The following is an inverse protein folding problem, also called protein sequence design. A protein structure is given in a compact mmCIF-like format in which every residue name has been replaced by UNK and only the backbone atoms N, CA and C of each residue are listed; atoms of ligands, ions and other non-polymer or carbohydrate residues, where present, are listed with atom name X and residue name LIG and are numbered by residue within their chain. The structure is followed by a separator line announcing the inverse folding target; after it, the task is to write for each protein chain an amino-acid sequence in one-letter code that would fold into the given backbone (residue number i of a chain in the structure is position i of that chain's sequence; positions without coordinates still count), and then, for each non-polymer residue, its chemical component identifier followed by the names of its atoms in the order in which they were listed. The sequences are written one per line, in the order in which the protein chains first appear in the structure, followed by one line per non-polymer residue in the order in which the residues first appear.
data_IF_231640812522
#
_entry.id   IF_231640812522
#
_cell.length_a   1.000
_cell.length_b   1.000
_cell.length_c   1.000
_cell.angle_alpha   90.00
_cell.angle_beta   90.00
_cell.angle_gamma   90.00
#
_symmetry.space_group_name_H-M   'P 1'
#
loop_
_entity.id
_entity.type
_entity.pdbx_description
1 polymer ?
#
# COMPACT_ATOMS: atom_id res chain seq x y z
N UNK A 1 29.11 -7.86 -8.32
CA UNK A 1 28.48 -8.09 -10.07
C UNK A 1 27.64 -7.17 -9.76
N UNK A 2 26.90 -6.67 -11.19
CA UNK A 2 25.83 -5.53 -11.37
C UNK A 2 24.64 -6.86 -11.10
N UNK A 3 23.68 -6.27 -10.01
CA UNK A 3 22.49 -6.52 -10.09
C UNK A 3 21.38 -5.66 -10.61
N UNK A 4 20.70 -6.04 -11.76
CA UNK A 4 19.78 -5.36 -12.24
C UNK A 4 18.60 -5.45 -11.53
N UNK A 5 17.67 -4.22 -11.47
CA UNK A 5 16.26 -4.13 -10.68
C UNK A 5 15.51 -5.37 -11.19
N UNK A 6 15.60 -5.66 -12.58
CA UNK A 6 14.56 -6.76 -13.03
C UNK A 6 14.75 -8.19 -12.70
N UNK A 7 16.53 -8.18 -12.19
CA UNK A 7 16.58 -9.71 -11.40
C UNK A 7 16.14 -9.71 -9.90
N UNK A 8 15.39 -8.56 -8.91
CA UNK A 8 15.46 -8.64 -7.81
C UNK A 8 13.98 -8.39 -7.72
N UNK A 9 12.76 -8.00 -9.09
CA UNK A 9 11.38 -7.88 -9.17
C UNK A 9 11.04 -8.68 -8.94
N UNK A 10 9.16 -9.17 -7.70
CA UNK A 10 8.45 -9.91 -8.02
C UNK A 10 7.72 -9.36 -9.21
N UNK A 11 7.61 -10.56 -10.22
CA UNK A 11 6.84 -10.19 -11.61
C UNK A 11 5.50 -9.90 -11.10
N UNK A 12 4.81 -9.83 -10.28
CA UNK A 12 3.31 -9.24 -10.38
C UNK A 12 2.88 -8.10 -9.33
N UNK A 13 2.80 -7.37 -10.05
CA UNK A 13 2.58 -5.69 -8.92
C UNK A 13 1.13 -5.60 -9.33
N UNK A 14 0.60 -5.09 -7.94
CA UNK A 14 -0.74 -4.78 -7.41
C UNK A 14 -0.78 -2.88 -7.72
N UNK A 15 -1.47 -2.41 -8.34
CA UNK A 15 -1.84 -1.38 -8.57
C UNK A 15 -3.69 -0.73 -8.01
N UNK A 16 -3.54 0.74 -8.19
CA UNK A 16 -5.26 1.38 -7.74
C UNK A 16 -5.12 2.23 -8.49
N UNK A 17 -6.19 2.08 -8.68
CA UNK A 17 -7.17 3.87 -9.64
C UNK A 17 -6.78 4.62 -9.03
N UNK A 18 -6.69 5.86 -9.64
CA UNK A 18 -6.79 7.56 -9.47
C UNK A 18 -7.82 7.72 -9.09
N UNK A 19 -9.05 7.20 -9.48
CA UNK A 19 -10.08 7.08 -8.69
C UNK A 19 -10.85 5.97 -7.58
N UNK A 20 -10.23 5.47 -7.20
CA UNK A 20 -10.33 4.67 -5.97
C UNK A 20 -10.46 5.61 -4.86
N UNK A 21 -11.44 5.02 -3.93
CA UNK A 21 -11.36 5.84 -2.63
C UNK A 21 -10.47 4.91 -1.77
N UNK A 22 -10.26 5.84 -0.76
CA UNK A 22 -9.20 4.98 0.37
C UNK A 22 -9.37 3.91 1.24
N UNK A 23 -10.56 3.67 1.53
CA UNK A 23 -10.81 2.33 1.61
C UNK A 23 -10.71 1.38 0.81
N UNK A 24 -10.63 1.51 -0.47
CA UNK A 24 -10.24 0.32 -1.57
C UNK A 24 -9.29 0.46 -1.69
N UNK A 25 -8.37 1.32 -1.46
CA UNK A 25 -6.74 0.94 -1.84
C UNK A 25 -6.57 0.48 -0.50
N UNK A 26 -6.92 1.23 0.81
CA UNK A 26 -6.55 0.45 1.90
C UNK A 26 -7.23 -1.59 2.00
N UNK A 27 -7.88 -1.33 1.36
CA UNK A 27 -8.00 -2.98 1.59
C UNK A 27 -7.69 -3.63 0.74
N UNK A 28 -7.26 -3.32 -0.74
CA UNK A 28 -6.14 -3.96 -1.64
C UNK A 28 -4.79 -3.76 -1.23
N UNK A 29 -4.50 -2.81 -0.48
CA UNK A 29 -3.14 -3.31 0.67
C UNK A 29 -3.10 -4.27 1.58
N UNK A 30 -4.08 -4.45 2.18
CA UNK A 30 -4.42 -5.24 3.35
C UNK A 30 -4.67 -6.67 2.70
N UNK A 31 -5.36 -6.73 1.80
CA UNK A 31 -5.29 -8.39 1.16
C UNK A 31 -4.45 -8.21 0.41
N UNK A 32 -3.45 -7.79 -0.40
CA UNK A 32 -1.94 -8.02 -1.17
C UNK A 32 -0.96 -8.18 -0.31
N UNK A 33 -1.26 -7.90 0.59
CA UNK A 33 -0.23 -7.61 2.17
C UNK A 33 1.25 -6.33 1.67
N UNK A 34 0.32 -5.90 0.57
CA UNK A 34 1.81 -4.12 0.22
C UNK A 34 1.64 -3.18 0.93
N UNK A 35 2.72 -2.58 1.37
CA UNK A 35 3.03 -1.19 1.71
C UNK A 35 2.51 -0.12 0.82
N UNK A 36 2.51 -0.38 -0.38
CA UNK A 36 2.69 0.63 -1.62
C UNK A 36 1.89 0.13 -2.67
N UNK A 37 1.04 1.17 -3.53
CA UNK A 37 0.73 0.58 -4.93
C UNK A 37 0.75 1.77 -6.12
N UNK A 38 1.37 1.32 -7.03
CA UNK A 38 1.28 2.48 -8.20
C UNK A 38 -0.21 2.74 -8.24
N UNK A 39 -0.31 4.17 -8.62
CA UNK A 39 -1.50 4.93 -9.11
C UNK A 39 -1.73 5.17 -10.50
N UNK A 40 -2.71 4.30 -11.10
CA UNK A 40 -2.81 3.99 -12.88
C UNK A 40 -4.36 5.23 -13.15
N UNK A 41 -4.06 5.99 -13.78
CA UNK A 41 -5.36 6.76 -14.66
C UNK A 41 -6.17 5.42 -15.52
N UNK A 42 -7.11 6.46 -15.96
CA UNK A 42 -7.54 5.91 -16.79
C UNK A 42 -7.47 4.84 -17.97
N UNK A 43 -6.42 5.74 -19.17
CA UNK A 43 -5.65 5.39 -19.94
C UNK A 43 -4.74 4.28 -19.48
N UNK A 44 -4.54 3.57 -17.95
CA UNK A 44 -3.34 2.49 -17.64
C UNK A 44 -2.17 2.79 -17.51
N UNK A 45 -2.27 4.45 -17.55
CA UNK A 45 -0.49 5.31 -17.10
C UNK A 45 -0.32 5.33 -15.88
N UNK A 46 1.05 5.46 -15.52
CA UNK A 46 1.46 5.39 -14.20
C UNK A 46 1.30 7.09 -14.06
N UNK A 47 0.73 7.40 -12.93
CA UNK A 47 0.17 8.91 -12.26
C UNK A 47 0.99 9.07 -11.22
N UNK A 48 1.30 8.08 -10.30
CA UNK A 48 1.88 8.33 -9.14
C UNK A 48 1.92 6.91 -8.34
N UNK A 49 1.97 7.28 -7.01
CA UNK A 49 2.52 5.85 -5.87
C UNK A 49 1.78 6.66 -4.21
N UNK A 50 0.84 6.03 -3.95
CA UNK A 50 0.31 5.72 -2.56
C UNK A 50 0.77 4.98 -1.99
N UNK A 51 1.29 5.15 -0.52
CA UNK A 51 1.55 4.57 0.17
C UNK A 51 0.25 4.22 1.75
N UNK A 52 0.76 3.44 2.53
CA UNK A 52 0.12 3.48 3.90
C UNK A 52 0.31 4.39 4.99
N UNK A 53 1.60 4.96 4.82
CA UNK A 53 2.17 6.21 5.45
C UNK A 53 1.49 7.87 5.08
N UNK A 54 1.33 7.65 3.72
CA UNK A 54 0.53 8.60 3.03
C UNK A 54 -1.00 9.24 3.47
N UNK A 55 -1.39 8.18 4.01
CA UNK A 55 -2.76 7.70 3.92
C UNK A 55 -2.46 8.05 5.41
N UNK A 56 -2.16 7.89 6.35
CA UNK A 56 -1.81 8.34 8.30
C UNK A 56 -1.76 9.75 7.80
N UNK A 57 -0.65 10.29 7.38
CA UNK A 57 -0.42 11.60 7.32
C UNK A 57 -1.69 12.58 6.94
N UNK A 58 -2.26 12.10 5.99
CA UNK A 58 -3.49 12.97 5.50
C UNK A 58 -5.25 12.62 6.71
N UNK A 59 -5.03 11.62 7.41
CA UNK A 59 -6.07 11.60 8.24
C UNK A 59 -5.70 12.15 9.52
N UNK A 60 -4.40 12.66 9.66
CA UNK A 60 -3.98 13.62 10.47
C UNK A 60 -4.30 15.56 10.26
N UNK A 61 -4.15 15.26 9.34
CA UNK A 61 -4.99 16.72 8.57
C UNK A 61 -6.20 16.87 8.44
N UNK A 62 -7.06 17.29 8.83
CA UNK A 62 -8.44 17.67 8.68
C UNK A 62 -8.94 17.80 7.14
N UNK A 63 -9.02 16.56 6.19
CA UNK A 63 -9.52 16.55 5.47
C UNK A 63 -10.43 15.34 4.96
N UNK A 64 -11.77 15.28 4.36
CA UNK A 64 -12.85 15.21 4.63
C UNK A 64 -13.03 13.50 4.21
N UNK A 65 -12.05 13.06 4.00
CA UNK A 65 -11.61 11.32 4.03
C UNK A 65 -11.84 10.41 5.39
N UNK A 66 -13.15 10.20 5.82
CA UNK A 66 -13.27 9.66 7.16
C UNK A 66 -12.70 8.39 6.41
N UNK A 67 -11.80 7.76 6.94
CA UNK A 67 -10.92 6.84 6.90
C UNK A 67 -11.03 6.09 8.48
N UNK A 68 -12.29 5.11 8.34
CA UNK A 68 -12.28 4.44 10.01
C UNK A 68 -10.87 4.11 10.39
N UNK A 69 -10.40 4.50 11.13
CA UNK A 69 -9.23 3.80 12.54
C UNK A 69 -8.72 2.55 12.66
N UNK A 70 -10.08 1.61 12.39
CA UNK A 70 -10.05 0.47 12.89
C UNK A 70 -9.58 -0.39 11.60
N UNK A 71 -10.12 -0.05 10.58
CA UNK A 71 -9.81 -0.15 9.04
C UNK A 71 -7.98 -0.32 9.15
N UNK A 72 -7.50 0.82 9.12
CA UNK A 72 -6.12 1.56 8.81
C UNK A 72 -5.30 0.29 9.91
N UNK A 73 -6.04 0.21 10.86
CA UNK A 73 -5.03 -0.90 12.39
C UNK A 73 -5.28 -1.93 10.99
N UNK A 74 -5.96 -2.65 11.22
CA UNK A 74 -6.25 -4.04 10.66
C UNK A 74 -5.01 -3.49 9.71
N UNK A 75 -4.99 -3.35 8.29
CA UNK A 75 -4.80 -3.03 7.42
C UNK A 75 -2.92 -2.82 7.88
N UNK A 76 -2.60 -2.20 8.77
CA UNK A 76 -1.19 -2.30 9.58
C UNK A 76 -0.66 -3.71 9.91
N UNK A 77 -1.99 -4.30 11.01
CA UNK A 77 -1.63 -5.38 11.23
C UNK A 77 -1.61 -6.64 10.29
N UNK A 78 -2.27 -6.67 9.15
CA UNK A 78 -1.87 -7.82 7.76
C UNK A 78 -0.44 -7.38 7.62
N UNK A 79 0.27 -5.79 7.29
CA UNK A 79 1.31 -5.27 6.69
C UNK A 79 2.57 -5.82 6.99
N UNK A 80 2.64 -4.89 8.41
CA UNK A 80 3.24 -5.48 9.57
C UNK A 80 3.85 -6.91 10.11
N UNK A 81 2.58 -7.65 10.51
CA UNK A 81 2.60 -9.11 11.41
C UNK A 81 3.41 -10.15 10.29
N UNK A 82 5.00 -9.62 9.58
CA UNK A 82 5.95 -10.14 9.27
C UNK A 82 6.92 -9.98 10.38
N UNK A 83 6.85 -9.15 11.63
CA UNK A 83 8.13 -8.79 11.69
C UNK A 83 7.85 -9.22 13.63
N UNK A 84 7.69 -10.73 13.69
CA UNK A 84 7.41 -11.56 14.74
C UNK A 84 8.00 -13.16 14.54
N UNK A 85 8.13 -13.09 13.64
CA UNK A 85 9.40 -14.19 12.96
C UNK A 85 10.34 -14.47 13.44
N UNK A 86 10.41 -15.50 14.96
CA UNK A 86 11.96 -15.42 15.55
C UNK A 86 13.08 -15.40 14.56
N UNK A 87 14.03 -14.49 15.67
CA UNK A 87 15.60 -14.84 14.37
C UNK A 87 15.93 -15.90 15.33
N UNK A 88 16.23 -16.70 14.36
CA UNK A 88 17.21 -18.43 14.57
C UNK A 88 18.68 -18.00 15.79
N UNK A 89 18.28 -18.75 16.57
CA UNK A 89 19.80 -18.56 17.44
C UNK A 89 21.21 -19.37 16.39
#
# INVERSE_FOLDING_TARGET
ANIRARDVTSGHVHTCSSEDDVSTVLRTMKEQRVRRLPVLDRQERLVGIVSVNDLVARADRHSGANVPGDEFLATLKSICGHSAAAKPA
#
